data_IF_645323044340
#
_entry.id   IF_645323044340
#
_cell.length_a   1.000
_cell.length_b   1.000
_cell.length_c   1.000
_cell.angle_alpha   90.00
_cell.angle_beta   90.00
_cell.angle_gamma   90.00
#
_symmetry.space_group_name_H-M   'P 1'
#
loop_
_entity.id
_entity.type
_entity.pdbx_description
1 polymer ?
#
# COMPACT_ATOMS: atom_id res chain seq x y z
N UNK A 1 -15.53 49.00 17.32
CA UNK A 1 -15.25 47.75 17.54
C UNK A 1 -15.81 47.08 16.48
N UNK A 2 -14.67 46.57 15.68
CA UNK A 2 -15.00 45.93 13.89
C UNK A 2 -15.13 44.79 14.33
N UNK A 3 -16.27 44.14 14.44
CA UNK A 3 -16.46 42.75 13.92
C UNK A 3 -16.12 42.17 12.93
N UNK A 4 -15.28 41.14 13.54
CA UNK A 4 -14.48 40.40 12.09
C UNK A 4 -15.12 39.32 11.77
N UNK A 5 -15.89 39.60 10.87
CA UNK A 5 -16.52 37.95 10.66
C UNK A 5 -16.15 37.01 10.05
N UNK A 6 -15.09 36.11 10.63
CA UNK A 6 -14.37 35.06 10.38
C UNK A 6 -15.30 34.49 9.13
N UNK A 7 -15.07 34.62 7.60
CA UNK A 7 -15.84 33.31 6.79
C UNK A 7 -14.97 32.31 6.88
N UNK A 8 -15.93 31.37 7.12
CA UNK A 8 -15.82 29.99 7.28
C UNK A 8 -15.64 29.40 6.15
N UNK A 9 -14.52 29.25 5.59
CA UNK A 9 -14.33 28.26 4.25
C UNK A 9 -14.90 27.19 4.11
N UNK A 10 -16.16 27.37 3.66
CA UNK A 10 -16.57 26.32 2.89
C UNK A 10 -16.79 26.26 1.64
N UNK A 11 -16.98 25.30 0.96
CA UNK A 11 -17.19 25.18 -1.00
C UNK A 11 -18.52 26.04 -1.48
N UNK A 12 -18.44 27.32 -2.11
CA UNK A 12 -19.62 28.04 -2.24
C UNK A 12 -20.75 27.23 -3.30
N UNK A 13 -20.73 25.70 -3.30
CA UNK A 13 -21.48 24.89 -4.38
C UNK A 13 -22.16 23.94 -3.03
N UNK A 14 -23.31 23.97 -2.36
CA UNK A 14 -24.05 23.12 -1.75
C UNK A 14 -24.22 22.17 -2.56
N UNK A 15 -23.59 20.48 -2.47
CA UNK A 15 -23.88 19.82 -3.09
C UNK A 15 -24.82 18.59 -2.10
N UNK A 16 -25.86 18.63 -1.93
CA UNK A 16 -26.51 17.33 -1.26
C UNK A 16 -26.38 16.36 -0.78
N UNK A 17 -25.46 15.46 -1.53
CA UNK A 17 -24.65 14.22 -1.06
C UNK A 17 -23.88 14.05 -0.56
N UNK A 18 -24.10 12.81 -0.03
CA UNK A 18 -22.98 12.43 1.26
C UNK A 18 -21.73 11.90 0.82
N UNK A 19 -21.13 12.91 0.74
CA UNK A 19 -19.86 12.59 -0.15
C UNK A 19 -18.54 12.70 0.89
N UNK A 20 -18.48 13.22 2.16
CA UNK A 20 -17.29 13.07 3.11
C UNK A 20 -17.52 11.78 4.42
N UNK A 21 -16.44 11.58 4.99
CA UNK A 21 -16.43 10.34 5.86
C UNK A 21 -17.30 11.32 7.23
N UNK A 22 -17.08 12.70 7.43
CA UNK A 22 -17.25 12.97 8.72
C UNK A 22 -19.07 13.03 9.02
N UNK A 23 -19.63 12.64 7.83
CA UNK A 23 -21.25 12.63 8.04
C UNK A 23 -21.91 11.23 7.69
N UNK A 24 -21.17 10.69 9.06
CA UNK A 24 -21.67 8.89 8.90
C UNK A 24 -22.36 8.76 10.19
N UNK A 25 -23.68 7.96 10.08
CA UNK A 25 -24.53 7.55 11.83
C UNK A 25 -23.74 7.24 12.80
N UNK A 26 -22.57 6.46 11.93
CA UNK A 26 -21.68 6.36 13.79
C UNK A 26 -21.64 7.52 15.13
N UNK A 27 -21.24 8.61 14.25
CA UNK A 27 -21.09 9.92 14.82
C UNK A 27 -22.46 9.97 15.55
N UNK A 28 -23.52 10.19 15.62
CA UNK A 28 -24.65 9.97 16.90
C UNK A 28 -24.79 8.58 17.53
N UNK A 29 -24.62 7.49 16.78
CA UNK A 29 -24.16 6.18 17.62
C UNK A 29 -23.12 5.25 17.95
N UNK A 30 -22.41 6.50 18.49
CA UNK A 30 -20.64 5.99 18.52
C UNK A 30 -20.39 4.54 18.86
N UNK A 31 -21.39 3.87 19.67
CA UNK A 31 -21.54 2.58 20.13
C UNK A 31 -22.12 1.30 19.55
N UNK A 32 -22.96 1.54 18.13
CA UNK A 32 -23.45 0.84 17.55
C UNK A 32 -22.55 -0.36 17.09
N UNK A 33 -22.52 -1.57 16.47
CA UNK A 33 -22.50 -2.71 16.11
C UNK A 33 -21.65 -2.01 14.61
N UNK A 34 -20.19 -2.59 14.45
CA UNK A 34 -19.47 -2.21 13.44
C UNK A 34 -19.81 -3.46 12.31
N UNK A 35 -20.82 -3.15 11.17
CA UNK A 35 -20.59 -4.27 10.63
C UNK A 35 -19.79 -3.84 9.38
N UNK A 36 -19.50 -2.66 9.08
CA UNK A 36 -18.69 -2.69 7.74
C UNK A 36 -17.63 -3.31 7.48
N UNK A 37 -17.20 -3.94 8.79
CA UNK A 37 -15.90 -4.92 8.29
C UNK A 37 -16.59 -6.15 7.47
N UNK A 38 -17.45 -6.37 7.59
CA UNK A 38 -18.21 -7.57 6.87
C UNK A 38 -18.31 -7.80 5.55
N UNK A 39 -18.54 -6.45 4.90
CA UNK A 39 -18.35 -5.64 3.49
C UNK A 39 -17.65 -5.19 2.75
N UNK A 40 -16.24 -5.52 3.66
CA UNK A 40 -15.13 -5.38 2.93
C UNK A 40 -14.52 -6.01 1.43
N UNK A 41 -13.95 -5.21 0.52
CA UNK A 41 -13.56 -6.17 -0.24
C UNK A 41 -14.40 -7.07 -1.53
N UNK A 42 -15.44 -6.02 -1.60
CA UNK A 42 -16.28 -6.82 -2.19
C UNK A 42 -16.28 -6.43 -3.88
N UNK A 43 -16.67 -7.39 -4.80
CA UNK A 43 -16.46 -7.12 -6.33
C UNK A 43 -17.03 -5.72 -6.67
N UNK A 44 -17.60 -5.26 -6.19
CA UNK A 44 -18.15 -3.44 -6.39
C UNK A 44 -16.93 -2.81 -6.84
N UNK A 45 -15.95 -3.06 -5.51
CA UNK A 45 -14.65 -2.00 -5.03
C UNK A 45 -13.46 -2.49 -5.62
N UNK A 46 -13.29 -4.16 -6.24
CA UNK A 46 -12.01 -3.94 -7.28
C UNK A 46 -12.31 -3.70 -8.81
N UNK A 47 -11.56 -3.25 -9.48
CA UNK A 47 -11.31 -3.24 -10.47
C UNK A 47 -11.10 -4.22 -11.62
N UNK A 48 -10.92 -5.18 -11.13
CA UNK A 48 -10.44 -6.18 -11.48
C UNK A 48 -11.98 -6.90 -12.65
N UNK A 49 -11.86 -7.31 -13.40
CA UNK A 49 -12.81 -8.04 -13.73
C UNK A 49 -13.32 -9.26 -13.19
N UNK A 50 -14.45 -9.74 -13.00
CA UNK A 50 -14.83 -10.79 -12.30
C UNK A 50 -14.38 -12.25 -12.26
N UNK A 51 -13.65 -12.48 -13.48
CA UNK A 51 -13.25 -13.63 -13.80
C UNK A 51 -11.78 -13.87 -14.05
N UNK A 52 -11.04 -12.83 -13.08
CA UNK A 52 -9.91 -12.46 -13.00
C UNK A 52 -9.08 -13.30 -11.59
N UNK A 53 -8.60 -14.09 -12.06
CA UNK A 53 -7.49 -15.29 -10.72
C UNK A 53 -5.99 -14.81 -10.82
N UNK A 54 -5.34 -14.13 -9.70
CA UNK A 54 -4.34 -13.66 -9.62
C UNK A 54 -3.43 -14.88 -9.51
N UNK A 55 -3.84 -15.82 -9.37
CA UNK A 55 -3.02 -17.44 -8.64
C UNK A 55 -2.50 -17.28 -9.77
N UNK A 56 -3.60 -17.77 -11.16
CA UNK A 56 -3.35 -18.28 -12.86
C UNK A 56 -2.82 -17.01 -13.18
N UNK A 57 -2.98 -15.51 -12.96
CA UNK A 57 -2.31 -14.36 -13.92
C UNK A 57 -0.76 -14.65 -13.43
N UNK A 58 0.01 -14.65 -12.07
CA UNK A 58 1.40 -14.88 -11.54
C UNK A 58 1.59 -16.43 -11.95
N UNK A 59 1.13 -17.34 -12.39
CA UNK A 59 1.94 -18.15 -13.15
C UNK A 59 2.67 -18.33 -14.56
N UNK A 60 2.28 -16.98 -15.25
CA UNK A 60 2.85 -16.50 -16.11
C UNK A 60 3.71 -15.49 -16.45
N UNK A 61 3.61 -14.99 -15.28
CA UNK A 61 4.41 -14.20 -15.02
C UNK A 61 6.06 -14.24 -15.60
N UNK A 62 6.83 -13.04 -16.00
CA UNK A 62 8.43 -13.34 -16.72
C UNK A 62 8.68 -12.96 -15.01
N UNK A 63 8.74 -13.97 -13.91
CA UNK A 63 10.07 -13.90 -12.84
C UNK A 63 11.34 -13.60 -12.77
N UNK A 64 12.23 -13.62 -14.12
CA UNK A 64 13.36 -13.54 -14.12
C UNK A 64 13.26 -12.16 -15.23
N UNK A 65 12.88 -11.82 -15.69
CA UNK A 65 12.53 -10.33 -16.22
C UNK A 65 11.94 -9.37 -14.82
N UNK A 66 11.31 -9.85 -14.26
CA UNK A 66 10.78 -8.73 -13.02
C UNK A 66 12.03 -8.42 -11.96
N UNK A 67 12.82 -9.78 -11.72
CA UNK A 67 14.00 -9.57 -10.43
C UNK A 67 15.08 -8.95 -11.65
N UNK A 68 15.39 -9.12 -12.91
CA UNK A 68 16.70 -8.28 -13.65
C UNK A 68 16.19 -6.85 -13.41
N UNK A 69 15.04 -6.39 -13.73
CA UNK A 69 14.21 -4.97 -13.74
C UNK A 69 14.16 -3.92 -12.27
N UNK A 70 14.21 -5.10 -11.02
CA UNK A 70 14.18 -4.18 -9.78
C UNK A 70 15.19 -4.66 -10.00
N UNK A 71 16.47 -5.07 -9.90
CA UNK A 71 17.71 -5.32 -9.53
C UNK A 71 18.13 -3.69 -10.02
N UNK A 72 18.23 -3.88 -11.37
CA UNK A 72 18.55 -2.36 -12.21
C UNK A 72 18.31 -1.48 -11.59
N UNK A 73 16.92 -1.36 -11.20
CA UNK A 73 16.17 0.40 -10.17
C UNK A 73 17.28 0.14 -9.31
N UNK A 74 17.55 -0.73 -8.15
CA UNK A 74 18.35 -0.53 -7.46
C UNK A 74 19.44 0.39 -7.36
N UNK A 75 19.95 0.68 -9.11
CA UNK A 75 21.02 1.87 -9.48
C UNK A 75 20.83 2.66 -10.22
N UNK A 76 19.44 2.63 -10.59
CA UNK A 76 19.05 3.66 -11.43
C UNK A 76 18.43 4.98 -11.02
N UNK A 77 19.20 6.10 -10.18
CA UNK A 77 18.73 6.69 -9.31
C UNK A 77 18.15 7.69 -9.88
N UNK A 78 16.71 8.25 -9.36
CA UNK A 78 16.31 9.16 -10.25
C UNK A 78 16.35 10.96 -9.70
N UNK A 79 16.16 11.43 -10.01
CA UNK A 79 16.58 13.38 -10.16
C UNK A 79 15.59 13.67 -8.74
N UNK A 80 14.03 13.64 -8.76
CA UNK A 80 13.11 13.75 -7.80
C UNK A 80 13.25 13.03 -6.49
N UNK A 81 13.99 12.32 -6.37
CA UNK A 81 14.53 11.52 -5.49
C UNK A 81 15.47 10.55 -5.55
N UNK A 82 17.16 11.21 -5.41
CA UNK A 82 17.99 10.34 -5.95
C UNK A 82 18.74 9.53 -4.78
N UNK A 83 19.06 8.42 -5.39
CA UNK A 83 19.97 7.07 -4.33
C UNK A 83 21.00 7.67 -3.82
N UNK A 84 20.81 7.50 -2.21
CA UNK A 84 21.45 7.47 -1.37
C UNK A 84 22.97 6.43 -1.74
N UNK A 85 24.02 6.90 -1.80
CA UNK A 85 25.16 5.94 -2.67
C UNK A 85 25.13 5.96 -3.99
N UNK A 86 24.29 6.31 -4.38
CA UNK A 86 23.84 5.16 -5.99
C UNK A 86 23.11 4.45 -5.70
N UNK A 87 22.56 3.94 -4.35
CA UNK A 87 21.95 2.25 -4.42
C UNK A 87 20.42 2.69 -3.84
N UNK A 88 19.57 2.19 -3.94
CA UNK A 88 17.89 2.36 -3.38
C UNK A 88 17.53 1.34 -2.49
N UNK A 89 18.73 0.26 -2.34
CA UNK A 89 18.90 -0.71 -1.38
C UNK A 89 18.30 -0.90 0.14
N UNK A 90 18.87 0.50 0.86
CA UNK A 90 18.22 0.56 2.03
C UNK A 90 17.02 1.04 2.37
N UNK A 91 16.31 1.95 1.27
CA UNK A 91 15.45 2.16 1.13
C UNK A 91 14.20 0.85 0.62
N UNK A 92 14.51 0.33 0.00
CA UNK A 92 13.80 -0.58 -0.66
C UNK A 92 13.56 -2.26 0.69
N UNK A 93 14.74 -2.22 1.66
CA UNK A 93 14.78 -3.01 2.89
C UNK A 93 14.22 -2.64 3.50
N UNK A 94 14.28 -1.30 3.65
CA UNK A 94 12.76 -0.40 4.86
C UNK A 94 11.71 -0.38 4.50
N UNK A 95 11.18 -0.38 3.11
CA UNK A 95 9.91 -0.60 2.47
C UNK A 95 9.41 -1.94 3.33
N UNK A 96 10.19 -3.14 2.72
CA UNK A 96 9.72 -4.15 2.79
C UNK A 96 9.32 -4.56 4.29
N UNK A 97 10.64 -3.93 5.25
CA UNK A 97 10.16 -4.51 6.62
C UNK A 97 9.06 -3.88 7.16
N UNK A 98 8.95 -2.62 6.78
CA UNK A 98 7.76 -2.01 7.01
C UNK A 98 6.45 -2.19 6.75
N UNK A 99 6.37 -3.37 5.26
CA UNK A 99 5.22 -3.66 5.11
C UNK A 99 5.09 -4.74 6.16
N UNK A 100 5.66 -5.15 6.47
CA UNK A 100 5.44 -7.12 6.95
C UNK A 100 5.97 -6.98 8.19
N UNK A 101 6.35 -5.80 8.87
CA UNK A 101 6.32 -5.91 10.01
C UNK A 101 5.00 -4.74 11.37
N UNK A 102 3.82 -4.74 10.60
CA UNK A 102 2.66 -4.37 10.99
C UNK A 102 2.02 -5.72 11.77
N UNK A 103 2.37 -6.87 11.36
CA UNK A 103 1.76 -8.12 11.57
C UNK A 103 1.74 -8.24 12.69
N UNK A 104 0.68 -9.16 13.83
CA UNK A 104 0.68 -9.13 15.19
C UNK A 104 0.18 -10.79 15.05
N UNK A 105 0.80 -11.51 16.18
CA UNK A 105 0.29 -12.50 16.33
C UNK A 105 -1.15 -13.14 17.09
N UNK A 106 -1.42 -11.89 17.89
CA UNK A 106 -2.65 -12.16 18.66
C UNK A 106 -3.97 -12.13 18.23
N UNK A 107 -4.02 -11.29 16.71
CA UNK A 107 -4.91 -11.96 16.17
C UNK A 107 -5.05 -12.10 14.45
N UNK A 108 -3.64 -12.10 14.15
CA UNK A 108 -3.23 -12.50 12.60
C UNK A 108 -3.34 -11.22 12.09
N UNK A 109 -3.78 -10.31 12.01
CA UNK A 109 -3.76 -8.89 11.79
C UNK A 109 -2.05 -8.36 10.95
N UNK A 110 -2.63 -7.24 9.95
CA UNK A 110 -1.36 -6.80 9.58
C UNK A 110 -0.51 -7.47 8.68
N UNK A 111 0.78 -7.05 8.25
CA UNK A 111 2.10 -7.77 7.74
C UNK A 111 1.99 -7.28 6.50
N UNK A 112 2.43 -7.97 5.48
CA UNK A 112 2.27 -7.84 3.77
C UNK A 112 1.37 -8.59 2.93
N UNK A 113 0.56 -9.26 3.20
CA UNK A 113 -0.49 -10.23 2.55
C UNK A 113 -1.10 -9.35 1.56
N UNK A 114 -1.45 -8.21 1.75
CA UNK A 114 -2.50 -7.52 1.13
C UNK A 114 -1.85 -6.09 0.37
N UNK A 115 -0.64 -5.93 0.31
CA UNK A 115 0.19 -4.42 0.27
C UNK A 115 -0.82 -3.20 1.10
N UNK A 116 -0.99 -3.26 2.03
CA UNK A 116 -1.87 -2.43 2.62
C UNK A 116 -0.84 -1.04 2.61
N UNK A 117 0.52 -1.30 2.80
CA UNK A 117 1.40 0.03 2.46
C UNK A 117 1.08 1.00 2.33
N UNK A 118 0.62 0.83 0.84
CA UNK A 118 -0.38 1.75 -0.22
C UNK A 118 -1.27 2.53 -0.11
N UNK A 119 -2.38 2.32 1.32
CA UNK A 119 -3.42 2.73 1.71
C UNK A 119 -3.53 3.31 2.97
N UNK A 120 -4.37 4.47 3.75
CA UNK A 120 -4.75 4.85 4.60
C UNK A 120 -4.47 3.65 5.76
N UNK A 121 -4.44 3.61 7.05
CA UNK A 121 -3.41 4.79 7.53
C UNK A 121 -2.23 4.62 7.35
N UNK A 122 -1.51 3.27 6.76
CA UNK A 122 0.03 3.09 7.02
C UNK A 122 0.50 4.07 5.73
N UNK A 123 -0.09 4.08 4.77
CA UNK A 123 0.78 5.24 3.71
C UNK A 123 1.02 6.60 4.18
N UNK A 124 0.63 7.19 5.79
CA UNK A 124 0.48 8.36 6.33
C UNK A 124 1.14 8.50 7.50
N UNK A 125 1.49 6.88 8.00
CA UNK A 125 2.12 6.58 9.42
C UNK A 125 3.22 7.95 9.36
N UNK A 126 3.72 7.89 10.78
CA UNK A 126 4.97 8.72 10.95
C UNK A 126 6.19 7.50 10.55
N UNK A 127 5.97 6.99 11.26
CA UNK A 127 6.64 5.98 10.77
C UNK A 127 6.93 5.43 9.75
N UNK A 128 6.38 5.81 8.24
CA UNK A 128 6.43 4.95 6.84
C UNK A 128 6.82 5.97 6.48
N UNK A 129 7.14 7.33 6.77
CA UNK A 129 7.92 8.67 6.22
C UNK A 129 8.69 8.10 4.76
N UNK A 130 8.55 8.82 4.13
CA UNK A 130 9.00 8.68 2.37
C UNK A 130 9.07 7.33 1.96
N UNK A 131 8.16 6.49 2.05
CA UNK A 131 8.13 4.85 1.74
C UNK A 131 7.14 5.22 0.50
N UNK A 132 6.21 6.63 0.56
CA UNK A 132 5.36 6.59 -1.21
C UNK A 132 6.14 6.95 -1.94
N UNK A 133 7.77 7.57 -2.10
CA UNK A 133 9.13 8.04 -2.48
C UNK A 133 9.22 6.24 -2.91
N UNK A 134 9.39 5.68 -2.37
CA UNK A 134 9.89 4.22 -2.71
C UNK A 134 8.71 3.13 -3.13
N UNK A 135 7.55 3.15 -2.58
CA UNK A 135 6.22 2.51 -3.91
C UNK A 135 6.27 3.39 -5.30
N UNK A 136 6.49 5.07 -4.78
CA UNK A 136 7.21 5.49 -6.58
C UNK A 136 8.01 5.14 -7.26
N UNK A 137 8.84 4.74 -6.97
CA UNK A 137 9.76 4.17 -7.39
C UNK A 137 9.78 2.97 -8.29
N UNK A 138 8.77 2.05 -7.74
CA UNK A 138 8.88 0.83 -8.28
C UNK A 138 7.33 0.73 -9.37
N UNK A 139 6.91 1.87 -9.48
CA UNK A 139 5.76 2.03 -10.14
C UNK A 139 6.06 1.85 -11.81
N UNK A 140 7.06 1.99 -12.48
CA UNK A 140 7.04 1.59 -13.62
C UNK A 140 7.11 0.42 -13.83
N UNK A 141 8.06 -0.76 -13.06
CA UNK A 141 8.37 -1.76 -13.04
C UNK A 141 6.57 -2.54 -12.53
N UNK A 142 5.87 -2.25 -11.56
CA UNK A 142 4.25 -2.70 -11.97
C UNK A 142 3.59 -2.22 -13.45
N UNK A 143 3.49 -1.37 -13.57
CA UNK A 143 2.98 -0.58 -15.19
C UNK A 143 3.71 -2.07 -16.02
N UNK A 144 4.71 -2.27 -16.18
CA UNK A 144 5.50 -3.02 -16.82
C UNK A 144 4.56 -4.69 -17.14
N UNK A 145 4.62 -5.01 -16.08
CA UNK A 145 4.19 -6.53 -15.42
C UNK A 145 2.68 -6.57 -15.18
N UNK A 146 2.03 -4.80 -15.33
CA UNK A 146 0.59 -4.95 -14.88
C UNK A 146 -0.21 -6.06 -13.62
N UNK A 147 -1.06 -6.59 -14.15
CA UNK A 147 -2.11 -7.79 -13.14
C UNK A 147 -1.36 -8.93 -12.70
N UNK A 148 0.24 -9.27 -13.72
CA UNK A 148 0.61 -10.48 -13.13
C UNK A 148 1.56 -10.47 -12.01
N UNK A 149 1.80 -9.12 -11.86
CA UNK A 149 2.27 -8.81 -10.41
C UNK A 149 1.40 -7.64 -9.20
N UNK A 150 1.23 -8.05 -8.19
CA UNK A 150 0.36 -7.59 -7.21
C UNK A 150 1.50 -6.27 -6.64
N UNK A 151 0.89 -5.41 -5.89
CA UNK A 151 1.76 -4.55 -5.62
C UNK A 151 2.29 -4.72 -3.86
N UNK A 152 1.34 -5.86 -3.45
CA UNK A 152 1.95 -6.40 -2.34
C UNK A 152 2.76 -7.63 -2.28
N UNK A 153 3.05 -8.29 -3.39
CA UNK A 153 4.44 -9.13 -4.06
C UNK A 153 5.54 -8.29 -4.24
N UNK A 154 5.54 -7.32 -4.79
CA UNK A 154 6.18 -6.47 -5.75
C UNK A 154 7.07 -5.62 -4.70
N UNK A 155 6.33 -5.14 -3.07
CA UNK A 155 7.28 -4.58 -2.38
C UNK A 155 7.81 -5.33 -1.96
N UNK A 156 7.94 -6.43 -1.23
CA UNK A 156 8.39 -7.52 -0.74
C UNK A 156 9.83 -7.82 -1.40
N UNK A 157 9.52 -8.48 -2.77
CA UNK A 157 10.34 -8.67 -3.57
C UNK A 157 11.56 -7.72 -3.64
N UNK A 158 11.10 -6.47 -3.92
CA UNK A 158 12.35 -5.43 -3.72
C UNK A 158 12.95 -5.29 -2.50
N UNK A 159 12.59 -5.72 -1.18
CA UNK A 159 13.46 -5.98 -0.33
C UNK A 159 14.49 -7.20 -0.11
N UNK A 160 13.43 -7.91 -0.45
CA UNK A 160 14.72 -9.32 -1.18
C UNK A 160 16.09 -9.11 -1.82
N UNK A 161 15.06 -8.84 -3.22
CA UNK A 161 16.15 -8.55 -4.66
C UNK A 161 17.14 -7.38 -3.76
N UNK A 162 16.84 -6.55 -3.39
CA UNK A 162 18.24 -5.51 -2.48
C UNK A 162 19.10 -6.05 -1.64
N UNK A 163 18.15 -7.09 -0.63
CA UNK A 163 19.37 -7.87 0.25
C UNK A 163 20.03 -8.71 -0.90
N UNK A 164 20.11 -9.57 -1.74
CA UNK A 164 20.64 -10.11 -2.76
C UNK A 164 21.80 -9.28 -3.52
N UNK A 165 21.38 -8.40 -4.23
CA UNK A 165 22.28 -7.16 -4.75
C UNK A 165 23.42 -6.58 -3.90
N UNK A 166 23.08 -6.84 -2.71
CA UNK A 166 24.04 -6.05 -1.86
C UNK A 166 24.82 -7.24 -0.89
N UNK A 167 24.73 -8.33 -1.74
CA UNK A 167 25.70 -9.31 -0.96
C UNK A 167 25.08 -10.83 -0.40
N UNK A 168 24.08 -10.61 0.20
CA UNK A 168 23.05 -11.64 1.04
C UNK A 168 22.40 -12.03 0.12
N UNK A 169 22.24 -13.49 0.11
CA UNK A 169 22.15 -14.60 -0.33
C UNK A 169 20.80 -14.93 0.54
N UNK A 170 19.28 -14.65 -0.07
CA UNK A 170 18.37 -15.13 0.72
C UNK A 170 17.87 -16.22 0.52
N UNK A 171 16.80 -16.96 1.65
CA UNK A 171 16.51 -18.00 1.57
C UNK A 171 15.56 -18.63 0.54
N UNK A 172 14.67 -17.37 -0.37
CA UNK A 172 13.81 -17.31 -1.48
C UNK A 172 13.01 -16.60 -1.24
N UNK A 173 11.84 -16.56 -2.20
CA UNK A 173 11.06 -15.74 -2.14
C UNK A 173 9.42 -16.32 -2.88
N UNK A 174 8.12 -16.03 -2.65
CA UNK A 174 6.96 -16.50 -2.91
C UNK A 174 6.18 -15.50 -3.37
N UNK A 175 5.59 -15.81 -4.54
CA UNK A 175 4.18 -15.05 -4.96
C UNK A 175 2.96 -15.72 -4.72
N UNK A 176 2.46 -14.97 -4.71
CA UNK A 176 0.85 -15.09 -4.84
C UNK A 176 -0.04 -14.16 -3.46
N UNK A 177 0.50 -13.08 -3.21
CA UNK A 177 -0.31 -12.28 -2.49
C UNK A 177 -1.18 -11.30 -3.21
N UNK A 178 -2.69 -11.46 -3.11
CA UNK A 178 -3.22 -10.18 -3.62
C UNK A 178 -3.56 -8.82 -2.94
N UNK A 179 -3.41 -8.05 -4.17
CA UNK A 179 -3.61 -6.30 -4.35
C UNK A 179 -5.61 -6.38 -3.60
N UNK A 180 -5.61 -6.03 -2.42
CA UNK A 180 -7.12 -5.00 -1.82
C UNK A 180 -7.17 -3.56 -2.15
N UNK A 181 -8.27 -3.40 -2.62
CA UNK A 181 -8.68 -1.66 -3.65
C UNK A 181 -9.50 -1.02 -2.67
N UNK A 182 -8.96 -1.12 -1.20
CA UNK A 182 -9.68 0.03 0.00
C UNK A 182 -8.82 -0.82 1.13
N UNK A 183 -8.62 0.81 1.95
CA UNK A 183 -7.85 0.65 3.24
C UNK A 183 -8.83 -0.73 4.22
N UNK A 184 -7.97 -1.79 4.93
CA UNK A 184 -8.63 -2.61 5.83
C UNK A 184 -9.02 -1.84 7.30
N UNK A 185 -10.31 -1.86 7.59
CA UNK A 185 -10.80 -1.15 8.44
C UNK A 185 -11.34 -2.22 9.92
N UNK A 186 -11.20 -3.49 9.21
CA UNK A 186 -11.25 -4.29 10.29
C UNK A 186 -9.84 -4.11 11.78
N UNK A 187 -8.61 -3.74 10.90
CA UNK A 187 -7.35 -3.49 11.71
C UNK A 187 -7.76 -2.64 13.14
N UNK A 188 -7.77 -2.75 14.23
CA UNK A 188 -8.00 -2.07 15.68
C UNK A 188 -5.94 -1.63 15.82
N UNK A 189 -5.81 -0.34 15.46
CA UNK A 189 -4.50 0.11 15.76
C UNK A 189 -3.94 0.29 17.26
N UNK A 190 -5.36 0.98 17.75
CA UNK A 190 -5.42 1.72 18.71
C UNK A 190 -6.18 2.31 18.99
N UNK A 191 -6.09 2.99 20.30
CA UNK A 191 -7.81 4.01 20.46
C UNK A 191 -6.74 5.24 21.43
N UNK A 192 -5.54 5.71 21.16
CA UNK A 192 -5.16 6.97 21.50
C UNK A 192 -5.76 8.54 20.87
#
# INVERSE_FOLDING_TARGET
>A
MNEHTSIKGGCPVMHGGNTEMNNNPTKWWPNALNLDILHQHDARVSPMDPSYDHREAVKVLDFKGVWDDVDKLLTDSQDWWPADWGHYGPLFIRMAWHSAGTYRVGDGRGGAADGTLRFAPLNSWPDNANLDKARRLLWPIKKKYGNKISWADLMILAGNIAYESMGLKTFGFAFGREDIWHPETDVYWGSE
#
